data_IF_151323981886
#
_entry.id   IF_151323981886
#
_cell.length_a   1.000
_cell.length_b   1.000
_cell.length_c   1.000
_cell.angle_alpha   90.00
_cell.angle_beta   90.00
_cell.angle_gamma   90.00
#
_symmetry.space_group_name_H-M   'P 1'
#
loop_
_entity.id
_entity.type
_entity.pdbx_description
1 polymer ?
#
# COMPACT_ATOMS: atom_id res chain seq x y z
N UNK A 1 -14.09 -3.12 -21.79
CA UNK A 1 -13.16 -4.25 -20.98
C UNK A 1 -11.71 -3.41 -20.61
N UNK A 2 -11.81 -1.51 -20.64
CA UNK A 2 -10.52 -0.96 -19.72
C UNK A 2 -11.56 -0.43 -18.82
N UNK A 3 -12.68 -0.56 -18.28
CA UNK A 3 -13.32 -0.43 -16.95
C UNK A 3 -12.72 -1.26 -15.68
N UNK A 4 -12.74 -2.63 -16.27
CA UNK A 4 -11.93 -4.04 -15.28
C UNK A 4 -10.83 -3.92 -14.89
N UNK A 5 -9.62 -2.58 -16.06
CA UNK A 5 -8.38 -2.95 -15.91
C UNK A 5 -8.40 -1.95 -14.67
N UNK A 6 -9.21 -1.09 -15.18
CA UNK A 6 -8.84 0.31 -14.45
C UNK A 6 -9.29 0.00 -12.85
N UNK A 7 -10.29 -0.68 -12.22
CA UNK A 7 -10.62 -1.10 -11.22
C UNK A 7 -9.44 -1.87 -10.27
N UNK A 8 -8.99 -2.63 -11.64
CA UNK A 8 -7.54 -3.46 -10.76
C UNK A 8 -6.58 -2.78 -10.50
N UNK A 9 -6.28 -2.23 -11.53
CA UNK A 9 -5.04 -0.79 -11.10
C UNK A 9 -4.82 -0.42 -9.88
N UNK A 10 -6.34 0.79 -9.81
CA UNK A 10 -6.31 1.42 -9.13
C UNK A 10 -6.43 0.81 -7.62
N UNK A 11 -6.88 -0.28 -7.04
CA UNK A 11 -6.86 -1.52 -6.12
C UNK A 11 -5.77 -1.98 -5.42
N UNK A 12 -4.91 -2.42 -6.47
CA UNK A 12 -3.57 -2.68 -6.02
C UNK A 12 -2.64 -1.86 -5.96
N UNK A 13 -2.60 -0.10 -6.67
CA UNK A 13 -2.22 0.95 -5.94
C UNK A 13 -2.53 1.04 -4.90
N UNK A 14 -3.50 1.17 -4.33
CA UNK A 14 -4.09 1.80 -2.85
C UNK A 14 -3.56 0.85 -2.46
N UNK A 15 -3.58 -0.53 -2.34
CA UNK A 15 -2.45 -1.58 -1.66
C UNK A 15 -1.25 -0.96 -0.88
N UNK A 16 -0.38 -0.60 -1.98
CA UNK A 16 0.88 -0.01 -2.50
C UNK A 16 1.96 -1.21 -3.49
N UNK A 17 0.99 -1.78 -3.66
CA UNK A 17 2.12 -2.59 -5.01
C UNK A 17 2.74 -1.96 -5.82
N UNK A 18 3.97 -2.49 -6.57
CA UNK A 18 4.69 -1.37 -7.25
C UNK A 18 4.01 -1.47 -8.78
N UNK A 19 4.51 -0.42 -9.15
CA UNK A 19 3.55 0.36 -10.59
C UNK A 19 4.34 -0.74 -11.58
N UNK A 20 5.09 -1.28 -11.73
CA UNK A 20 6.14 -2.55 -12.86
C UNK A 20 5.38 -3.62 -12.49
N UNK A 21 4.62 -3.84 -11.56
CA UNK A 21 4.21 -5.36 -11.34
C UNK A 21 2.76 -4.87 -11.78
N UNK A 22 2.15 -4.00 -11.52
CA UNK A 22 0.82 -3.51 -12.21
C UNK A 22 0.86 -3.78 -13.56
N UNK A 23 1.98 -2.80 -14.44
CA UNK A 23 2.04 -2.83 -15.60
C UNK A 23 2.30 -4.49 -16.10
N UNK A 24 3.03 -4.86 -15.91
CA UNK A 24 3.42 -6.37 -16.58
C UNK A 24 1.73 -6.91 -15.86
N UNK A 25 1.06 -6.97 -15.17
CA UNK A 25 0.02 -7.93 -14.56
C UNK A 25 -0.85 -7.37 -15.82
N UNK A 26 -1.19 -6.07 -16.40
CA UNK A 26 -1.70 -5.40 -17.24
C UNK A 26 -1.44 -5.70 -18.39
N UNK A 27 -0.27 -6.36 -18.83
CA UNK A 27 0.29 -6.33 -20.17
C UNK A 27 0.49 -4.89 -21.06
N UNK A 28 1.22 -3.97 -20.08
CA UNK A 28 1.80 -2.76 -20.85
C UNK A 28 3.04 -3.23 -20.92
N UNK A 29 3.79 -2.64 -21.86
CA UNK A 29 4.85 -2.94 -22.59
C UNK A 29 6.02 -2.11 -21.66
N UNK A 30 5.25 -0.54 -21.20
CA UNK A 30 6.14 0.29 -20.42
C UNK A 30 4.82 0.26 -19.23
N UNK A 31 5.96 0.98 -17.86
CA UNK A 31 5.11 1.08 -17.00
C UNK A 31 4.89 2.90 -16.52
N UNK A 32 5.44 3.27 -17.71
CA UNK A 32 5.55 5.06 -17.82
C UNK A 32 3.63 4.95 -18.27
N UNK A 33 2.88 4.35 -19.22
CA UNK A 33 1.79 4.08 -19.34
C UNK A 33 0.71 4.02 -18.28
N UNK A 34 1.45 3.20 -17.28
CA UNK A 34 0.53 2.84 -15.96
C UNK A 34 0.82 4.25 -15.34
N UNK A 35 1.68 4.46 -15.15
CA UNK A 35 2.37 5.98 -14.30
C UNK A 35 1.25 7.44 -14.83
N UNK A 36 1.64 7.22 -16.21
CA UNK A 36 0.66 8.81 -16.41
C UNK A 36 -0.58 8.59 -16.34
N UNK A 37 -1.37 7.69 -16.34
CA UNK A 37 -2.79 7.37 -16.24
C UNK A 37 -3.11 7.66 -14.37
N UNK A 38 -2.42 7.01 -13.55
CA UNK A 38 -2.48 7.02 -11.87
C UNK A 38 -1.63 7.63 -11.22
N UNK A 39 -1.18 8.59 -11.63
CA UNK A 39 -0.51 9.52 -11.12
C UNK A 39 -0.55 9.70 -9.76
N UNK A 40 -2.13 10.33 -9.60
CA UNK A 40 -2.77 10.65 -8.23
C UNK A 40 -2.56 9.18 -7.28
N UNK A 41 -3.42 8.12 -7.97
CA UNK A 41 -3.19 7.10 -7.08
C UNK A 41 -2.18 6.98 -6.38
N UNK A 42 -0.85 7.28 -7.10
CA UNK A 42 0.36 6.65 -6.95
C UNK A 42 0.77 7.80 -5.94
N UNK A 43 0.47 9.24 -5.68
CA UNK A 43 1.00 9.99 -4.79
C UNK A 43 0.20 9.69 -3.34
N UNK A 44 -0.95 9.37 -3.75
CA UNK A 44 -1.86 8.86 -2.52
C UNK A 44 -1.14 7.93 -2.47
N UNK A 45 -0.69 6.39 -2.17
CA UNK A 45 -0.53 5.85 -2.32
C UNK A 45 0.86 5.54 -1.12
N UNK A 46 1.76 6.69 -1.77
CA UNK A 46 2.84 7.01 -1.18
C UNK A 46 2.63 7.66 0.03
N UNK A 47 1.79 8.67 0.06
CA UNK A 47 1.34 9.38 1.02
C UNK A 47 0.98 8.52 2.34
N UNK A 48 -0.12 7.44 2.33
CA UNK A 48 -0.87 6.25 2.95
C UNK A 48 0.71 5.39 3.37
N UNK A 49 1.46 5.21 2.81
CA UNK A 49 2.28 4.36 2.98
C UNK A 49 3.16 5.03 4.11
N UNK A 50 4.07 6.41 4.03
CA UNK A 50 4.40 7.31 4.81
C UNK A 50 3.56 7.39 5.83
N UNK A 51 2.13 7.86 6.36
CA UNK A 51 1.67 7.80 7.16
C UNK A 51 1.44 6.82 8.28
N UNK A 52 1.39 5.43 7.57
CA UNK A 52 1.46 4.31 7.98
C UNK A 52 2.66 4.04 8.59
N UNK A 53 3.96 4.39 8.00
CA UNK A 53 5.21 4.22 8.76
C UNK A 53 5.44 5.46 10.09
N UNK A 54 5.30 6.22 9.85
CA UNK A 54 4.79 7.21 11.01
C UNK A 54 4.11 6.89 12.34
N UNK A 55 2.92 6.51 12.29
CA UNK A 55 2.22 5.85 13.00
C UNK A 55 2.60 4.83 13.88
N UNK A 56 3.55 3.62 12.61
CA UNK A 56 4.02 2.35 13.48
C UNK A 56 5.20 2.71 14.10
N UNK A 57 6.07 4.26 14.23
CA UNK A 57 7.00 4.55 14.40
C UNK A 57 7.01 5.27 15.89
N UNK A 58 5.55 5.61 15.43
CA UNK A 58 5.42 6.47 16.96
C UNK A 58 4.50 5.51 17.97
N UNK A 59 4.16 4.59 17.36
CA UNK A 59 3.07 4.04 18.54
C UNK A 59 2.93 2.56 18.13
N UNK A 60 3.91 2.00 17.71
CA UNK A 60 4.34 0.77 17.62
C UNK A 60 4.54 -0.18 19.23
N UNK A 61 5.32 0.54 19.97
CA UNK A 61 5.91 0.09 21.27
C UNK A 61 4.65 0.38 22.68
N UNK A 62 3.83 1.31 21.96
CA UNK A 62 2.53 1.34 22.46
C UNK A 62 1.88 0.23 22.96
N UNK A 63 1.37 -0.33 21.25
CA UNK A 63 0.61 -1.65 21.55
C UNK A 63 1.45 -2.49 21.73
N UNK A 64 2.57 -2.85 22.05
CA UNK A 64 3.56 -4.00 22.17
C UNK A 64 2.93 -3.93 23.76
N UNK A 65 3.70 -3.39 24.18
CA UNK A 65 3.19 -2.88 25.76
C UNK A 65 1.63 -3.41 26.49
N UNK A 66 0.29 -2.55 25.37
CA UNK A 66 -0.77 -3.57 25.67
C UNK A 66 -0.94 -4.91 25.48
N UNK A 67 -0.41 -5.12 24.43
CA UNK A 67 -0.66 -6.62 24.30
C UNK A 67 0.21 -7.62 25.35
N UNK A 68 1.57 -7.19 26.26
CA UNK A 68 2.12 -7.79 27.38
C UNK A 68 1.04 -7.93 28.11
N UNK A 69 0.71 -6.26 28.59
CA UNK A 69 -0.69 -6.22 30.07
C UNK A 69 -1.99 -7.13 29.93
N UNK A 70 -2.15 -7.44 29.00
CA UNK A 70 -3.40 -7.98 28.57
C UNK A 70 -3.16 -9.79 28.81
N UNK A 71 -1.84 -10.31 28.17
CA UNK A 71 -1.32 -11.63 28.42
C UNK A 71 0.10 -12.04 28.97
N UNK A 72 -0.57 -11.74 30.31
CA UNK A 72 0.32 -11.60 31.55
C UNK A 72 1.62 -13.25 31.30
N UNK A 73 2.26 -12.75 32.00
CA UNK A 73 3.66 -13.86 32.33
C UNK A 73 2.84 -15.45 32.52
N UNK A 74 2.61 -16.46 31.80
CA UNK A 74 2.83 -17.35 32.07
C UNK A 74 3.42 -18.16 33.01
N UNK A 75 3.52 -18.65 34.27
CA UNK A 75 4.13 -19.04 34.84
C UNK A 75 5.09 -20.00 34.42
#
# INVERSE_FOLDING_TARGET
MHSFRHTVASRALLAGESVDEIAFLLGHRDATVTRAVYVRELADSRRRSMRRSRMLAEYADLLKQERWSCRGPSR
#
